data_IF_266963366956
#
_entry.id   IF_266963366956
#
_cell.length_a   1.000
_cell.length_b   1.000
_cell.length_c   1.000
_cell.angle_alpha   90.00
_cell.angle_beta   90.00
_cell.angle_gamma   90.00
#
_symmetry.space_group_name_H-M   'P 1'
#
loop_
_entity.id
_entity.type
_entity.pdbx_description
1 polymer ?
#
# COMPACT_ATOMS: atom_id res chain seq x y z
N UNK A 1 15.42 -10.54 -4.94
CA UNK A 1 15.30 -9.02 -4.65
C UNK A 1 16.26 -9.09 -3.97
N UNK A 2 17.13 -8.08 -3.82
CA UNK A 2 18.60 -7.86 -2.98
C UNK A 2 17.75 -7.20 -1.61
N UNK A 3 18.52 -7.32 -0.32
CA UNK A 3 18.20 -6.24 0.38
C UNK A 3 18.36 -4.79 0.05
N UNK A 4 18.97 -4.22 -0.25
CA UNK A 4 19.15 -3.08 -0.48
C UNK A 4 18.06 -2.34 -1.38
N UNK A 5 17.37 -3.49 -2.46
CA UNK A 5 16.09 -2.93 -3.09
C UNK A 5 15.09 -2.89 -2.09
N UNK A 6 14.63 -3.57 -0.88
CA UNK A 6 13.97 -3.61 0.18
C UNK A 6 13.85 -2.68 1.16
N UNK A 7 14.99 -2.36 1.88
CA UNK A 7 15.62 -0.89 2.42
C UNK A 7 15.09 0.16 1.04
N UNK A 8 15.47 0.48 0.48
CA UNK A 8 15.42 1.62 -0.43
C UNK A 8 14.12 1.67 -0.75
N UNK A 9 12.80 0.91 -1.13
CA UNK A 9 11.77 0.92 -1.20
C UNK A 9 11.21 1.21 0.33
N UNK A 10 11.75 0.33 1.38
CA UNK A 10 10.74 1.17 2.74
C UNK A 10 11.28 2.67 2.77
N UNK A 11 12.75 2.46 3.30
CA UNK A 11 12.66 4.24 3.14
C UNK A 11 12.49 5.33 2.22
N UNK A 12 12.35 5.19 0.86
CA UNK A 12 11.56 6.37 -0.13
C UNK A 12 10.12 5.98 0.74
N UNK A 13 9.31 4.81 0.93
CA UNK A 13 7.81 5.08 1.17
C UNK A 13 7.59 5.90 2.44
N UNK A 14 8.29 5.58 3.50
CA UNK A 14 8.43 6.25 4.79
C UNK A 14 8.83 7.54 4.87
N UNK A 15 9.51 8.21 3.56
CA UNK A 15 10.09 9.98 3.93
C UNK A 15 8.32 10.65 2.92
N UNK A 16 8.30 9.20 1.66
CA UNK A 16 7.08 10.60 1.72
C UNK A 16 5.95 10.24 2.10
N UNK A 17 5.36 8.95 2.62
CA UNK A 17 3.98 8.98 3.27
C UNK A 17 4.62 9.80 4.82
N UNK A 18 5.64 10.38 5.19
CA UNK A 18 6.14 10.75 6.31
C UNK A 18 5.59 12.50 6.23
N UNK A 19 6.41 13.12 4.91
CA UNK A 19 5.95 14.36 4.23
C UNK A 19 4.81 14.73 4.10
N UNK A 20 3.83 13.96 3.11
CA UNK A 20 2.25 14.22 3.09
C UNK A 20 1.85 14.22 4.46
N UNK A 21 2.29 12.85 5.46
CA UNK A 21 1.55 12.86 6.58
C UNK A 21 1.73 13.85 7.41
N UNK A 22 2.65 14.22 7.73
CA UNK A 22 3.08 15.71 8.22
C UNK A 22 2.68 17.09 7.81
N UNK A 23 2.66 17.00 6.58
CA UNK A 23 1.95 18.32 6.14
C UNK A 23 0.10 18.33 6.44
N UNK A 24 -0.34 17.14 6.38
CA UNK A 24 -1.72 16.67 6.64
C UNK A 24 -1.99 16.71 8.49
N UNK A 25 -1.66 16.84 9.34
CA UNK A 25 -1.12 16.93 10.54
C UNK A 25 -0.88 18.15 11.09
N UNK A 26 -0.24 19.32 10.51
CA UNK A 26 -0.05 20.54 10.32
C UNK A 26 -1.39 21.14 10.03
N UNK A 27 -1.98 21.15 9.11
CA UNK A 27 -2.95 21.37 8.68
C UNK A 27 -4.38 21.25 9.47
N UNK A 28 -4.27 20.23 10.78
CA UNK A 28 -5.36 19.18 11.69
C UNK A 28 -6.55 18.74 10.54
N UNK A 29 -5.88 17.96 9.81
CA UNK A 29 -6.61 16.97 8.77
C UNK A 29 -7.00 15.78 10.05
N UNK A 30 -8.24 15.35 9.42
CA UNK A 30 -8.63 13.97 9.92
C UNK A 30 -7.59 12.78 9.78
N UNK A 31 -6.84 12.66 9.35
CA UNK A 31 -5.85 11.81 9.27
C UNK A 31 -4.01 12.71 9.09
N UNK A 32 -3.57 12.35 10.31
CA UNK A 32 -1.94 13.02 9.70
C UNK A 32 -1.11 12.06 9.82
N UNK A 33 0.18 12.41 10.42
CA UNK A 33 1.45 11.67 10.56
C UNK A 33 1.71 10.12 9.74
N UNK A 34 0.84 9.96 11.18
CA UNK A 34 0.92 8.14 11.88
C UNK A 34 -0.07 7.35 11.08
N UNK A 35 -1.32 7.79 10.42
CA UNK A 35 -1.86 7.16 9.53
C UNK A 35 -1.48 6.70 8.37
N UNK A 36 -0.50 8.06 7.55
CA UNK A 36 0.19 8.11 6.16
C UNK A 36 1.37 6.86 6.49
N UNK A 37 1.89 7.14 7.42
CA UNK A 37 2.87 6.18 7.31
C UNK A 37 2.52 4.55 7.65
N UNK A 38 1.51 4.26 8.28
CA UNK A 38 0.80 2.67 8.77
C UNK A 38 0.85 2.20 7.90
N UNK A 39 -0.01 3.38 6.58
CA UNK A 39 -0.83 2.98 5.28
C UNK A 39 0.72 2.24 4.21
N UNK A 40 1.28 3.82 4.17
CA UNK A 40 1.95 3.61 2.77
C UNK A 40 3.24 2.28 3.18
N UNK A 41 3.50 2.28 4.43
CA UNK A 41 4.67 1.18 4.84
C UNK A 41 3.85 -0.40 4.78
N UNK A 42 2.65 -0.51 5.13
CA UNK A 42 2.16 -1.61 5.08
C UNK A 42 1.97 -2.11 3.87
N UNK A 43 0.85 -1.62 3.55
CA UNK A 43 0.80 -1.52 1.11
C UNK A 43 2.06 -1.71 0.89
N UNK A 44 3.35 -1.31 1.02
CA UNK A 44 4.84 -1.46 0.50
C UNK A 44 5.43 -2.48 1.21
N UNK A 45 4.83 -3.52 2.35
CA UNK A 45 5.04 -4.57 2.91
C UNK A 45 4.34 -5.44 1.96
N UNK A 46 3.22 -5.57 2.15
CA UNK A 46 2.42 -6.29 1.44
C UNK A 46 2.99 -6.69 -0.22
N UNK A 47 3.24 -5.61 -0.79
CA UNK A 47 3.43 -5.60 -2.19
C UNK A 47 4.87 -6.63 -2.57
N UNK A 48 5.76 -6.16 -1.56
CA UNK A 48 7.23 -7.10 -1.37
C UNK A 48 7.21 -8.48 -1.32
N UNK A 49 6.03 -8.57 -0.43
CA UNK A 49 5.80 -10.51 -0.05
C UNK A 49 5.09 -10.68 -0.86
N UNK A 50 4.27 -10.17 -1.84
CA UNK A 50 3.61 -10.80 -2.69
C UNK A 50 4.97 -10.97 -4.13
N UNK A 51 5.69 -10.00 -4.62
CA UNK A 51 6.99 -10.07 -5.10
C UNK A 51 7.75 -11.39 -4.95
N UNK A 52 8.21 -11.55 -3.43
CA UNK A 52 9.11 -12.60 -3.25
C UNK A 52 8.23 -14.06 -3.14
N UNK A 53 6.75 -13.98 -3.21
CA UNK A 53 6.11 -15.55 -3.77
C UNK A 53 6.13 -15.75 -4.98
N UNK A 54 5.84 -14.46 -5.95
CA UNK A 54 5.86 -15.05 -7.40
C UNK A 54 7.57 -15.29 -7.61
N UNK A 55 8.73 -14.55 -7.21
CA UNK A 55 9.98 -15.12 -7.78
C UNK A 55 10.21 -16.53 -7.41
N UNK A 56 9.40 -16.83 -6.03
CA UNK A 56 10.24 -18.10 -5.22
C UNK A 56 9.25 -19.50 -6.44
N UNK A 57 7.70 -19.09 -6.95
CA UNK A 57 7.06 -20.25 -7.70
C UNK A 57 7.58 -20.26 -9.16
N UNK A 58 8.58 -18.91 -9.22
CA UNK A 58 8.93 -19.30 -10.71
C UNK A 58 10.10 -19.40 -10.66
N UNK A 59 11.00 -19.35 -9.46
CA UNK A 59 12.51 -20.41 -9.16
C UNK A 59 11.74 -22.00 -9.40
N UNK A 60 10.80 -22.22 -8.98
CA UNK A 60 10.59 -23.62 -8.49
C UNK A 60 10.05 -24.20 -10.00
N UNK A 61 9.40 -23.25 -11.38
CA UNK A 61 9.36 -23.81 -12.58
C UNK A 61 10.91 -24.13 -13.08
N UNK A 62 11.52 -23.27 -12.81
CA UNK A 62 12.61 -23.10 -13.84
C UNK A 62 13.73 -24.24 -13.70
N UNK A 63 13.20 -24.91 -11.99
CA UNK A 63 14.25 -26.13 -11.65
C UNK A 63 13.24 -27.52 -11.58
N UNK A 64 12.24 -27.54 -11.94
CA UNK A 64 11.58 -28.58 -12.31
C UNK A 64 10.99 -29.49 -13.46
N UNK A 65 11.25 -28.42 -14.75
CA UNK A 65 10.40 -28.94 -15.56
C UNK A 65 9.14 -29.73 -15.38
N UNK A 66 8.21 -29.13 -14.37
CA UNK A 66 6.67 -29.83 -14.37
C UNK A 66 5.52 -28.82 -14.83
N UNK A 67 5.06 -29.30 -15.26
CA UNK A 67 3.63 -28.16 -15.92
C UNK A 67 2.77 -27.64 -14.57
N UNK A 68 2.29 -26.50 -14.69
CA UNK A 68 1.89 -25.78 -13.49
C UNK A 68 0.45 -26.14 -13.34
N UNK A 69 0.62 -27.07 -11.88
CA UNK A 69 -0.32 -27.34 -11.06
C UNK A 69 -0.77 -26.02 -9.75
N UNK A 70 0.29 -25.40 -9.68
CA UNK A 70 0.22 -24.47 -9.11
C UNK A 70 0.45 -22.55 -9.87
N UNK A 71 -0.56 -22.15 -9.88
CA UNK A 71 -0.26 -20.53 -10.08
C UNK A 71 -0.17 -19.46 -9.48
N UNK A 72 0.90 -18.97 -9.36
CA UNK A 72 1.07 -17.63 -8.43
C UNK A 72 0.72 -16.55 -9.18
N UNK A 73 -0.91 -15.90 -9.01
CA UNK A 73 -1.36 -14.61 -9.55
C UNK A 73 -1.03 -13.30 -8.74
N UNK A 74 0.11 -12.74 -9.72
CA UNK A 74 0.93 -11.19 -9.23
C UNK A 74 0.24 -10.48 -8.93
N UNK A 75 -1.10 -10.47 -9.27
CA UNK A 75 -1.97 -9.04 -8.71
C UNK A 75 -3.06 -9.41 -7.70
N UNK A 76 -3.31 -10.70 -7.02
CA UNK A 76 -4.05 -10.93 -5.62
C UNK A 76 -3.40 -10.24 -4.83
N UNK A 77 -2.65 -10.19 -3.48
CA UNK A 77 -2.24 -9.42 -3.16
C UNK A 77 -2.63 -8.02 -2.94
N UNK A 78 -2.19 -7.22 -3.97
CA UNK A 78 -2.62 -5.89 -4.43
C UNK A 78 -3.54 -5.51 -4.52
N UNK A 79 -4.48 -6.10 -4.97
CA UNK A 79 -5.93 -6.07 -5.26
C UNK A 79 -6.90 -5.75 -3.49
N UNK A 80 -6.37 -6.80 -3.01
CA UNK A 80 -6.82 -7.14 -1.69
C UNK A 80 -6.26 -5.55 -0.68
N UNK A 81 -5.29 -5.10 -1.24
CA UNK A 81 -4.11 -4.16 -0.39
C UNK A 81 -5.31 -2.58 -0.98
N UNK A 82 -5.55 -2.75 -2.03
CA UNK A 82 -6.69 -1.78 -2.68
C UNK A 82 -7.72 -1.59 -2.38
N UNK A 83 -8.89 -2.75 -2.16
CA UNK A 83 -9.86 -3.17 -1.25
C UNK A 83 -9.64 -2.50 -0.20
N UNK A 84 -8.92 -2.96 1.06
CA UNK A 84 -8.84 -2.32 1.48
C UNK A 84 -8.86 -0.67 2.32
N UNK A 85 -7.53 0.32 1.50
CA UNK A 85 -7.37 1.46 1.49
C UNK A 85 -8.71 1.69 0.82
N UNK A 86 -9.76 1.40 -0.14
CA UNK A 86 -10.81 2.09 -0.93
C UNK A 86 -11.57 2.16 0.37
N UNK A 87 -11.81 1.04 1.09
CA UNK A 87 -12.53 0.76 2.88
C UNK A 87 -12.21 2.05 3.86
N UNK A 88 -10.84 2.24 4.06
CA UNK A 88 -10.41 2.79 4.84
C UNK A 88 -10.46 4.62 4.29
N UNK A 89 -10.54 4.92 3.20
CA UNK A 89 -10.89 6.16 2.22
C UNK A 89 -12.38 6.33 2.45
N UNK A 90 -13.13 5.24 2.41
CA UNK A 90 -14.75 5.80 2.24
C UNK A 90 -15.05 6.07 3.47
N UNK A 91 -14.13 5.74 4.92
CA UNK A 91 -14.57 6.08 5.81
C UNK A 91 -14.00 7.27 6.31
N UNK A 92 -13.19 7.71 5.80
CA UNK A 92 -12.81 9.78 6.31
C UNK A 92 -13.82 10.37 5.20
N UNK A 93 -14.23 10.12 4.50
CA UNK A 93 -15.43 10.97 3.94
C UNK A 93 -17.23 11.13 4.76
N UNK A 94 -17.10 12.52 4.95
CA UNK A 94 -18.16 12.33 5.43
C UNK A 94 -19.22 13.60 5.01
N UNK A 95 -20.19 12.98 4.90
CA UNK A 95 -21.13 13.84 3.97
C UNK A 95 -22.57 14.08 4.80
N UNK A 96 -22.99 15.75 4.76
CA UNK A 96 -24.05 16.01 5.39
C UNK A 96 -25.21 16.88 4.78
N UNK A 97 -25.72 16.81 4.53
CA UNK A 97 -26.75 17.43 3.69
C UNK A 97 -26.73 18.13 2.20
N UNK A 98 -25.30 18.92 2.16
CA UNK A 98 -24.87 19.90 0.75
C UNK A 98 -23.50 19.93 1.36
N UNK A 99 -22.49 19.68 2.17
CA UNK A 99 -21.45 19.71 2.90
C UNK A 99 -20.80 18.30 2.59
N UNK A 100 -19.70 18.20 1.87
CA UNK A 100 -18.71 16.86 1.74
C UNK A 100 -17.25 17.33 2.05
N UNK A 101 -17.00 16.23 3.74
CA UNK A 101 -15.66 16.58 4.22
C UNK A 101 -14.69 15.23 4.07
N UNK A 102 -13.54 15.73 4.13
CA UNK A 102 -12.76 14.53 4.39
C UNK A 102 -12.22 13.56 2.64
N UNK A 103 -12.98 14.09 1.92
CA UNK A 103 -12.49 13.61 0.24
C UNK A 103 -10.61 13.65 -0.23
N UNK A 104 -9.94 15.28 0.54
CA UNK A 104 -8.87 15.13 0.30
C UNK A 104 -8.13 14.16 1.41
N UNK A 105 -8.46 13.94 2.32
CA UNK A 105 -8.12 13.15 3.22
C UNK A 105 -7.87 11.89 2.59
N UNK A 106 -8.99 11.19 2.09
CA UNK A 106 -9.45 9.82 1.49
C UNK A 106 -8.32 9.54 0.01
N UNK A 107 -7.82 11.10 -0.56
CA UNK A 107 -7.13 11.03 -1.81
C UNK A 107 -5.64 10.63 -1.26
N UNK A 108 -5.88 11.82 -0.31
CA UNK A 108 -4.11 11.64 -0.07
C UNK A 108 -3.45 10.19 0.78
N UNK A 109 -4.59 9.66 1.44
CA UNK A 109 -4.33 8.15 2.05
C UNK A 109 -3.90 7.08 0.93
N UNK A 110 -4.83 7.14 -0.59
CA UNK A 110 -4.87 6.80 -0.97
C UNK A 110 -3.52 6.72 -2.10
N UNK A 111 -2.91 7.82 -1.95
CA UNK A 111 -1.68 8.21 -2.96
C UNK A 111 -0.67 7.62 -2.03
N UNK A 112 -0.55 7.10 -0.88
CA UNK A 112 0.65 7.17 -0.23
C UNK A 112 0.76 5.34 -0.19
N UNK A 113 -0.11 4.74 -0.43
CA UNK A 113 -0.34 3.45 -0.68
C UNK A 113 0.33 3.08 -2.02
#
# INVERSE_FOLDING_TARGET
MTIQDITLRLVIITLISGIIGYEREKQNANAGLRTHLLVGITATILALIQQAIVNDVLTLYTSTNIEPVIRADPSRLIAQVISGIGFLGAGTIIVTKRNVSGLTTAASIWSVS
#
